data_IF_988296622096
#
_entry.id   IF_988296622096
#
_cell.length_a   1.000
_cell.length_b   1.000
_cell.length_c   1.000
_cell.angle_alpha   90.00
_cell.angle_beta   90.00
_cell.angle_gamma   90.00
#
_symmetry.space_group_name_H-M   'P 1'
#
loop_
_entity.id
_entity.type
_entity.pdbx_description
1 polymer ?
#
# COMPACT_ATOMS: atom_id res chain seq x y z
N UNK A 1 21.66 -10.04 20.05
CA UNK A 1 21.61 -10.66 18.94
C UNK A 1 21.02 -10.40 17.83
N UNK A 2 21.19 -11.37 16.57
CA UNK A 2 20.34 -10.52 15.66
C UNK A 2 20.71 -11.31 14.56
N UNK A 3 20.71 -10.97 13.46
CA UNK A 3 21.46 -11.47 11.54
C UNK A 3 22.24 -10.36 10.87
N UNK A 4 23.45 -10.55 10.41
CA UNK A 4 24.16 -9.84 9.69
C UNK A 4 23.63 -10.61 7.98
N UNK A 5 23.23 -9.94 7.39
CA UNK A 5 22.61 -10.03 5.72
C UNK A 5 23.35 -9.54 4.85
N UNK A 6 24.07 -10.15 3.82
CA UNK A 6 24.49 -9.36 2.53
C UNK A 6 24.53 -10.45 1.43
N UNK A 7 25.39 -9.52 0.61
CA UNK A 7 26.02 -10.58 -0.81
C UNK A 7 26.56 -11.00 -0.68
N UNK A 8 27.64 -11.09 0.65
CA UNK A 8 28.83 -12.09 0.63
C UNK A 8 28.53 -13.05 1.26
N UNK A 9 29.15 -14.66 0.72
CA UNK A 9 29.30 -15.76 1.55
C UNK A 9 30.27 -15.50 2.80
N UNK A 10 31.44 -15.13 2.93
CA UNK A 10 32.35 -14.83 3.91
C UNK A 10 31.71 -14.04 5.01
N UNK A 11 31.74 -15.13 6.03
CA UNK A 11 31.68 -14.59 7.39
C UNK A 11 32.06 -13.39 7.52
N UNK A 12 33.28 -12.70 7.00
CA UNK A 12 34.15 -11.58 7.74
C UNK A 12 33.70 -10.64 6.92
N UNK A 13 33.27 -10.44 5.86
CA UNK A 13 32.55 -9.44 4.77
C UNK A 13 31.04 -9.90 5.48
N UNK A 14 30.31 -10.36 6.13
CA UNK A 14 29.03 -10.04 6.36
C UNK A 14 29.15 -9.50 7.68
N UNK A 15 30.56 -9.89 8.65
CA UNK A 15 30.24 -8.95 10.24
C UNK A 15 30.73 -7.48 9.61
N UNK A 16 31.54 -7.48 9.06
CA UNK A 16 32.26 -6.06 8.45
C UNK A 16 31.51 -5.21 7.52
N UNK A 17 30.57 -5.58 6.45
CA UNK A 17 29.73 -4.67 5.35
C UNK A 17 28.31 -5.48 4.94
N UNK A 18 27.62 -6.25 6.02
CA UNK A 18 26.78 -7.10 6.20
C UNK A 18 25.68 -5.70 6.86
N UNK A 19 24.36 -5.92 6.43
CA UNK A 19 23.50 -4.89 7.21
C UNK A 19 22.95 -5.66 8.35
N UNK A 20 22.70 -5.06 9.37
CA UNK A 20 22.33 -5.77 10.71
C UNK A 20 21.05 -5.50 11.13
N UNK A 21 20.32 -6.72 11.33
CA UNK A 21 19.17 -6.36 11.56
C UNK A 21 18.80 -7.40 12.95
N UNK A 22 18.26 -6.40 13.89
CA UNK A 22 18.41 -7.07 15.45
C UNK A 22 16.61 -7.88 15.44
N UNK A 23 16.93 -8.31 17.08
CA UNK A 23 15.29 -9.16 17.08
C UNK A 23 14.79 -7.95 18.00
N UNK A 24 13.55 -7.41 17.91
CA UNK A 24 12.96 -6.95 18.67
C UNK A 24 12.75 -7.45 20.11
N UNK A 25 12.86 -8.53 20.69
CA UNK A 25 12.43 -9.73 21.74
C UNK A 25 13.42 -9.13 22.72
N UNK A 26 13.37 -8.87 23.75
CA UNK A 26 14.45 -9.01 25.25
C UNK A 26 14.52 -10.63 25.64
N UNK A 27 15.52 -11.42 25.03
CA UNK A 27 15.55 -12.65 24.97
C UNK A 27 15.52 -13.34 26.71
N UNK A 28 14.94 -13.60 27.57
CA UNK A 28 14.90 -14.54 28.31
C UNK A 28 16.18 -15.58 27.96
N UNK A 29 17.28 -15.54 29.33
CA UNK A 29 18.06 -16.59 29.23
C UNK A 29 17.81 -18.39 28.87
N UNK A 30 18.06 -18.88 28.04
CA UNK A 30 17.65 -19.83 27.34
C UNK A 30 17.42 -20.26 26.37
N UNK A 31 17.34 -21.56 25.98
CA UNK A 31 17.32 -22.59 24.81
C UNK A 31 15.59 -21.74 23.68
N UNK A 32 15.66 -21.08 22.66
CA UNK A 32 14.75 -20.89 22.02
C UNK A 32 15.29 -20.24 20.49
N UNK A 33 13.67 -20.28 19.59
CA UNK A 33 13.69 -19.98 18.20
C UNK A 33 14.05 -17.92 18.49
N UNK A 34 14.60 -17.73 17.45
CA UNK A 34 14.06 -16.07 17.50
C UNK A 34 14.62 -15.82 16.07
N UNK A 35 13.95 -14.47 15.54
CA UNK A 35 13.90 -14.33 14.24
C UNK A 35 13.84 -12.61 14.07
N UNK A 36 14.43 -11.92 12.99
CA UNK A 36 14.02 -11.01 12.75
C UNK A 36 13.72 -11.00 10.82
N UNK A 37 13.36 -9.45 10.93
CA UNK A 37 12.93 -9.42 9.62
C UNK A 37 13.91 -8.65 8.45
N UNK A 38 14.67 -8.71 7.50
CA UNK A 38 15.70 -8.03 6.71
C UNK A 38 14.20 -7.16 5.92
N UNK A 39 14.84 -5.61 5.27
CA UNK A 39 13.81 -5.23 4.43
C UNK A 39 15.39 -4.60 3.57
N UNK A 40 14.12 -3.94 2.71
CA UNK A 40 15.03 -3.13 1.89
C UNK A 40 16.08 -4.09 0.85
N UNK A 41 15.74 -5.35 0.26
CA UNK A 41 16.96 -6.06 -0.14
C UNK A 41 16.27 -6.31 -2.03
N UNK A 42 17.35 -6.22 -2.87
CA UNK A 42 16.84 -6.28 -4.19
C UNK A 42 16.49 -7.18 -4.47
N UNK A 43 15.88 -6.83 -5.58
CA UNK A 43 15.12 -8.33 -6.32
C UNK A 43 15.76 -9.16 -7.24
N UNK A 44 15.83 -10.64 -6.92
CA UNK A 44 16.25 -11.88 -8.13
C UNK A 44 17.58 -12.33 -7.23
N UNK A 45 17.95 -11.26 -6.46
CA UNK A 45 19.39 -11.62 -5.60
C UNK A 45 20.11 -12.97 -4.31
N UNK A 46 20.70 -12.98 -5.07
CA UNK A 46 21.26 -14.07 -3.41
C UNK A 46 21.79 -13.48 -2.41
N UNK A 47 21.51 -13.66 -1.11
CA UNK A 47 21.73 -12.94 0.34
C UNK A 47 22.81 -14.15 1.00
N UNK A 48 22.86 -13.70 1.68
CA UNK A 48 23.97 -15.32 2.67
C UNK A 48 23.57 -14.00 4.33
N UNK A 49 23.31 -14.57 5.34
CA UNK A 49 22.80 -14.37 6.23
C UNK A 49 23.51 -15.17 7.46
N UNK A 50 24.12 -14.52 8.64
CA UNK A 50 24.78 -15.25 9.81
C UNK A 50 23.92 -14.66 10.88
N UNK A 51 23.59 -15.85 11.91
CA UNK A 51 22.92 -15.11 13.60
C UNK A 51 23.88 -15.23 13.93
N UNK A 52 23.84 -14.07 14.76
CA UNK A 52 25.12 -13.65 15.59
C UNK A 52 24.09 -13.81 17.57
N UNK A 53 24.38 -13.82 18.52
CA UNK A 53 24.36 -13.90 19.51
C UNK A 53 25.78 -13.01 20.67
N UNK A 54 26.13 -11.99 21.58
CA UNK A 54 26.72 -11.69 22.45
C UNK A 54 26.89 -12.19 23.72
N UNK A 55 27.87 -12.88 23.93
CA UNK A 55 28.28 -13.64 25.25
C UNK A 55 29.23 -13.05 26.19
N UNK A 56 28.84 -13.02 27.14
CA UNK A 56 29.93 -12.26 28.33
C UNK A 56 31.06 -13.33 28.44
N UNK A 57 32.10 -13.35 28.08
CA UNK A 57 33.43 -13.89 28.68
C UNK A 57 34.32 -13.10 29.53
N UNK A 58 34.93 -13.53 30.46
CA UNK A 58 35.60 -13.05 31.26
C UNK A 58 35.80 -11.49 31.10
N UNK A 59 34.29 -10.84 31.38
CA UNK A 59 33.75 -9.68 31.85
C UNK A 59 33.63 -8.93 30.47
N UNK A 60 34.10 -9.42 29.07
CA UNK A 60 33.84 -8.80 27.77
C UNK A 60 33.11 -9.66 27.30
N UNK A 61 32.37 -8.36 26.28
CA UNK A 61 31.38 -8.94 25.31
C UNK A 61 31.77 -9.48 24.39
N UNK A 62 31.18 -11.02 23.76
CA UNK A 62 32.19 -11.74 22.04
C UNK A 62 30.96 -11.95 21.50
N UNK A 63 31.15 -11.69 20.22
CA UNK A 63 29.81 -12.34 19.24
C UNK A 63 30.48 -13.34 19.17
N UNK A 64 29.36 -14.80 19.10
CA UNK A 64 29.07 -16.01 18.70
C UNK A 64 28.44 -15.74 17.49
N UNK A 65 28.70 -16.36 16.54
CA UNK A 65 28.37 -16.97 14.76
C UNK A 65 27.38 -18.34 14.93
N UNK A 66 26.38 -18.55 14.56
CA UNK A 66 25.90 -19.65 13.55
C UNK A 66 26.77 -19.80 12.06
N UNK A 67 26.13 -20.77 11.74
CA UNK A 67 26.51 -21.28 9.86
C UNK A 67 26.07 -20.25 8.95
N UNK A 68 26.94 -19.48 8.25
CA UNK A 68 26.52 -18.71 6.77
C UNK A 68 25.11 -19.44 6.30
N UNK A 69 24.26 -18.90 6.20
CA UNK A 69 22.73 -19.49 5.40
C UNK A 69 22.51 -18.62 3.96
N UNK A 70 22.37 -19.09 2.77
CA UNK A 70 21.94 -18.22 1.76
C UNK A 70 20.19 -18.51 1.46
N UNK A 71 19.82 -17.46 1.30
CA UNK A 71 18.71 -17.26 0.22
C UNK A 71 18.49 -16.36 -0.69
N UNK A 72 17.57 -16.72 -2.03
CA UNK A 72 17.51 -15.80 -3.01
C UNK A 72 15.90 -14.98 -2.92
N UNK A 73 15.60 -13.68 -2.62
CA UNK A 73 14.57 -12.84 -3.24
C UNK A 73 13.99 -13.27 -4.51
N UNK A 74 12.87 -13.17 -4.46
CA UNK A 74 11.76 -13.12 -5.60
C UNK A 74 12.34 -12.33 -6.89
N UNK A 75 12.43 -12.55 -7.70
CA UNK A 75 11.95 -11.69 -8.89
C UNK A 75 10.46 -10.92 -9.23
N UNK A 76 10.56 -9.55 -9.19
CA UNK A 76 9.49 -8.85 -9.44
C UNK A 76 8.77 -9.26 -10.91
N UNK A 77 9.40 -10.16 -11.88
CA UNK A 77 9.12 -10.32 -13.35
C UNK A 77 8.08 -11.86 -13.24
N UNK A 78 7.22 -12.01 -11.69
CA UNK A 78 6.75 -13.48 -12.34
C UNK A 78 5.25 -13.12 -12.48
N UNK A 79 4.85 -13.65 -13.42
CA UNK A 79 3.52 -13.61 -13.48
C UNK A 79 2.28 -13.95 -12.14
N UNK A 80 2.08 -12.67 -12.03
CA UNK A 80 1.47 -12.83 -10.57
C UNK A 80 -0.21 -13.72 -11.13
N UNK A 81 -0.33 -14.73 -10.70
CA UNK A 81 -1.80 -15.60 -10.72
C UNK A 81 -2.63 -15.07 -9.41
N UNK A 82 -3.35 -14.07 -9.82
CA UNK A 82 -4.37 -13.52 -9.24
C UNK A 82 -5.66 -14.45 -9.15
N UNK A 83 -5.60 -14.48 -7.38
CA UNK A 83 -6.98 -15.42 -7.27
C UNK A 83 -8.37 -14.52 -7.63
N UNK A 84 -9.18 -15.64 -7.47
CA UNK A 84 -10.56 -14.58 -9.13
C UNK A 84 -11.85 -14.18 -7.92
N UNK A 85 -11.38 -14.53 -6.41
CA UNK A 85 -11.90 -14.17 -5.12
C UNK A 85 -11.61 -12.58 -4.96
N UNK A 86 -10.60 -11.85 -5.68
CA UNK A 86 -10.22 -11.12 -5.09
C UNK A 86 -10.32 -9.88 -5.67
N UNK A 87 -12.14 -9.42 -6.09
CA UNK A 87 -13.05 -8.74 -6.65
C UNK A 87 -12.18 -7.11 -6.49
N UNK A 88 -11.31 -7.11 -5.74
CA UNK A 88 -10.55 -5.58 -5.27
C UNK A 88 -9.49 -5.49 -6.24
N UNK A 89 -9.10 -6.40 -7.01
CA UNK A 89 -7.43 -6.51 -7.98
C UNK A 89 -8.01 -5.72 -9.56
N UNK A 90 -7.25 -5.03 -10.12
CA UNK A 90 -7.47 -4.59 -11.47
C UNK A 90 -6.97 -5.47 -11.79
N UNK A 91 -6.79 -5.84 -13.02
CA UNK A 91 -6.27 -6.62 -14.13
C UNK A 91 -4.87 -6.41 -13.80
N UNK A 92 -4.19 -7.35 -13.79
CA UNK A 92 -2.52 -7.50 -13.34
C UNK A 92 -1.55 -6.95 -14.71
N UNK A 93 -1.00 -5.94 -15.05
CA UNK A 93 -0.41 -5.65 -16.12
C UNK A 93 1.14 -6.67 -16.79
N UNK A 94 0.70 -6.81 -17.78
CA UNK A 94 1.53 -8.27 -18.36
C UNK A 94 2.66 -7.64 -18.35
N UNK A 95 3.42 -6.80 -18.17
CA UNK A 95 4.75 -6.74 -17.60
C UNK A 95 5.29 -5.72 -16.80
N UNK A 96 5.52 -5.65 -15.46
CA UNK A 96 5.28 -4.57 -14.52
C UNK A 96 6.53 -3.53 -14.68
N UNK A 97 7.34 -3.80 -15.90
CA UNK A 97 7.94 -2.85 -16.28
C UNK A 97 9.07 -1.70 -15.38
N UNK A 98 9.18 -2.30 -14.33
CA UNK A 98 10.34 -2.16 -13.23
C UNK A 98 9.34 -1.53 -11.60
N UNK A 99 7.83 -1.62 -11.69
CA UNK A 99 6.82 -1.39 -11.03
C UNK A 99 6.85 -2.99 -10.36
N UNK A 100 6.34 -2.48 -8.60
CA UNK A 100 6.05 -3.66 -7.26
C UNK A 100 4.78 -4.02 -7.71
N UNK A 101 4.46 -5.18 -7.72
CA UNK A 101 2.64 -5.75 -7.31
C UNK A 101 2.93 -6.14 -5.93
N UNK A 102 2.69 -5.52 -4.96
CA UNK A 102 2.94 -6.29 -3.34
C UNK A 102 1.14 -6.37 -2.70
N UNK A 103 1.40 -7.16 -2.38
CA UNK A 103 -0.25 -7.22 -1.16
C UNK A 103 0.38 -7.72 0.27
N UNK A 104 0.18 -6.51 0.89
CA UNK A 104 0.32 -6.35 2.55
C UNK A 104 -0.74 -7.44 3.37
N UNK A 105 0.04 -8.12 4.40
CA UNK A 105 -1.06 -9.18 5.01
C UNK A 105 -1.04 -9.13 6.65
N UNK A 106 -1.70 -9.39 7.12
CA UNK A 106 -2.19 -9.41 8.94
C UNK A 106 -2.55 -10.07 9.37
N UNK A 107 -2.70 -10.47 10.56
CA UNK A 107 -3.89 -11.01 11.57
C UNK A 107 -4.83 -10.07 12.26
N UNK A 108 -6.25 -10.22 11.59
CA UNK A 108 -7.60 -9.95 12.79
C UNK A 108 -8.11 -10.92 12.81
N UNK A 109 -8.26 -11.02 14.20
CA UNK A 109 -9.34 -11.64 14.75
C UNK A 109 -8.35 -13.61 14.89
N UNK A 110 -7.41 -13.39 15.01
CA UNK A 110 -6.54 -14.84 15.05
C UNK A 110 -6.75 -15.60 13.39
N UNK A 111 -7.07 -14.65 12.46
CA UNK A 111 -7.32 -15.47 10.88
C UNK A 111 -6.39 -14.02 10.24
N UNK A 112 -5.48 -15.08 9.01
CA UNK A 112 -4.56 -14.23 8.59
C UNK A 112 -5.57 -13.43 7.03
N UNK A 113 -5.48 -12.43 6.95
CA UNK A 113 -6.31 -11.08 5.68
C UNK A 113 -5.36 -10.78 5.03
N UNK A 114 -5.85 -10.14 4.16
CA UNK A 114 -5.20 -9.62 3.01
C UNK A 114 -5.32 -7.98 3.93
N UNK A 115 -4.50 -7.40 4.38
CA UNK A 115 -4.84 -5.99 4.21
C UNK A 115 -5.16 -5.50 2.91
N UNK A 116 -4.22 -4.95 2.21
CA UNK A 116 -4.70 -4.52 1.34
C UNK A 116 -3.21 -4.79 -0.35
N UNK A 117 -3.22 -4.52 -1.47
CA UNK A 117 -2.50 -4.67 -2.50
C UNK A 117 -2.59 -3.21 -3.05
N UNK A 118 -1.04 -2.97 -3.54
CA UNK A 118 -0.52 -1.81 -4.18
C UNK A 118 0.24 -2.27 -5.26
N UNK A 119 -0.03 -1.47 -6.61
CA UNK A 119 1.05 -1.23 -7.94
C UNK A 119 1.84 -0.31 -8.04
N UNK A 120 2.96 -0.38 -6.99
CA UNK A 120 3.67 1.07 -6.50
C UNK A 120 4.79 1.19 -8.05
N UNK A 121 4.99 2.38 -8.47
CA UNK A 121 6.01 2.82 -9.26
C UNK A 121 6.93 3.82 -8.51
N UNK A 122 8.10 3.23 -8.67
CA UNK A 122 9.16 3.58 -7.97
C UNK A 122 9.79 5.11 -8.55
N UNK A 123 9.31 5.21 -9.65
CA UNK A 123 9.43 6.27 -10.90
C UNK A 123 8.68 7.86 -10.44
N UNK A 124 7.79 7.28 -9.46
CA UNK A 124 6.67 8.10 -8.79
C UNK A 124 6.69 7.97 -7.68
N UNK A 125 7.38 7.15 -7.07
CA UNK A 125 7.55 7.03 -5.35
C UNK A 125 6.05 7.36 -5.25
N UNK A 126 5.20 6.16 -5.78
CA UNK A 126 3.76 6.22 -5.30
C UNK A 126 3.48 4.89 -5.73
N UNK A 127 2.09 4.49 -5.49
CA UNK A 127 1.20 3.25 -5.19
C UNK A 127 0.30 3.77 -6.58
N UNK A 128 0.29 3.58 -7.52
CA UNK A 128 -0.65 3.67 -8.89
C UNK A 128 -2.55 3.41 -8.91
N UNK A 129 -2.60 2.92 -8.00
CA UNK A 129 -3.20 2.26 -7.56
C UNK A 129 -3.17 1.23 -6.19
N UNK A 130 -4.08 1.61 -4.91
CA UNK A 130 -4.17 0.45 -3.71
C UNK A 130 -5.36 0.31 -3.84
N UNK A 131 -5.65 -1.28 -3.46
CA UNK A 131 -6.84 -1.94 -3.90
C UNK A 131 -6.96 -2.40 -2.76
N UNK A 132 -8.37 -2.44 -1.68
CA UNK A 132 -8.77 -3.33 -0.57
C UNK A 132 -10.34 -3.65 -0.29
N UNK A 133 -10.12 -4.24 0.45
CA UNK A 133 -11.47 -4.65 0.93
C UNK A 133 -11.84 -3.76 1.98
N UNK A 134 -13.29 -2.97 2.54
CA UNK A 134 -13.84 -2.48 3.62
C UNK A 134 -14.12 -3.62 4.31
N UNK A 135 -14.93 -3.69 5.84
CA UNK A 135 -16.03 -3.96 6.01
C UNK A 135 -15.66 -3.84 7.49
N UNK A 136 -16.61 -4.12 8.41
CA UNK A 136 -17.23 -3.87 9.74
C UNK A 136 -15.88 -4.26 10.58
N UNK A 137 -15.64 -5.32 10.04
CA UNK A 137 -14.66 -6.40 10.70
C UNK A 137 -13.39 -5.70 10.92
N UNK A 138 -13.04 -4.60 10.31
CA UNK A 138 -11.64 -3.81 10.31
C UNK A 138 -11.87 -2.09 10.93
N UNK A 139 -13.26 -1.93 11.39
CA UNK A 139 -12.89 -0.79 12.40
C UNK A 139 -13.13 -1.23 13.86
N UNK A 140 -12.51 -0.14 14.22
CA UNK A 140 -11.83 -0.24 15.82
C UNK A 140 -11.54 1.03 16.60
N UNK A 141 -10.84 1.06 16.93
CA UNK A 141 -10.04 2.39 18.07
C UNK A 141 -8.87 2.09 18.21
N UNK A 142 -8.10 1.16 17.22
CA UNK A 142 -6.65 1.64 17.22
C UNK A 142 -6.01 2.79 16.84
N UNK A 143 -4.88 2.45 17.20
CA UNK A 143 -3.84 4.36 17.20
C UNK A 143 -2.90 3.89 16.27
N UNK A 144 -2.54 3.14 15.79
CA UNK A 144 -1.29 2.75 14.78
C UNK A 144 -0.29 4.19 14.25
N UNK A 145 0.53 4.40 14.56
CA UNK A 145 1.39 5.83 13.59
C UNK A 145 3.02 5.00 13.57
N UNK A 146 3.26 6.21 13.09
CA UNK A 146 4.46 6.16 12.38
C UNK A 146 5.03 6.24 11.00
N UNK A 147 5.27 6.67 10.16
CA UNK A 147 5.18 6.38 9.01
C UNK A 147 6.92 5.59 8.88
N UNK A 148 6.93 4.59 7.81
CA UNK A 148 8.23 3.90 7.84
C UNK A 148 8.13 3.12 6.14
N UNK A 149 9.60 2.75 6.01
CA UNK A 149 9.65 1.75 4.76
C UNK A 149 9.10 0.74 4.67
N UNK A 150 8.40 0.57 3.16
CA UNK A 150 7.78 -0.86 3.60
C UNK A 150 8.76 -1.91 3.27
N UNK A 151 8.93 -2.62 4.15
CA UNK A 151 9.98 -3.66 3.80
C UNK A 151 9.52 -4.83 2.78
N UNK A 152 8.88 -5.26 1.74
CA UNK A 152 8.60 -5.56 0.80
C UNK A 152 9.06 -4.85 -0.69
N UNK A 153 9.82 -3.55 -0.24
CA UNK A 153 10.02 -2.85 -1.67
C UNK A 153 11.25 -2.66 -0.92
N UNK A 154 12.41 -2.41 -1.91
CA UNK A 154 13.93 -1.98 -1.40
C UNK A 154 13.65 -0.65 -0.89
N UNK A 155 14.10 0.33 0.32
CA UNK A 155 14.07 1.38 0.76
C UNK A 155 15.05 2.39 -0.22
N UNK A 156 15.87 2.16 -0.84
CA UNK A 156 16.22 3.03 -1.96
C UNK A 156 15.02 2.97 -3.45
N UNK A 157 14.10 2.23 -3.63
CA UNK A 157 13.14 2.72 -4.42
C UNK A 157 11.75 3.54 -3.90
N UNK A 158 11.94 3.54 -2.40
CA UNK A 158 11.08 4.56 -1.99
C UNK A 158 11.70 6.01 -1.25
N UNK A 159 10.61 6.83 -1.22
CA UNK A 159 11.27 8.14 -0.95
C UNK A 159 10.26 8.47 0.76
N UNK A 160 11.18 9.02 1.54
CA UNK A 160 10.59 9.06 2.87
C UNK A 160 9.80 9.82 3.12
N UNK A 161 8.32 9.86 3.54
CA UNK A 161 7.64 10.93 4.38
C UNK A 161 7.26 10.46 5.45
N UNK A 162 8.24 10.25 6.65
CA UNK A 162 8.92 10.76 7.64
C UNK A 162 8.43 11.77 8.65
N UNK A 163 8.98 12.96 7.91
CA UNK A 163 8.22 14.57 8.03
C UNK A 163 7.19 14.62 7.17
N UNK A 164 6.35 15.98 7.47
CA UNK A 164 5.35 16.37 6.37
C UNK A 164 6.18 17.01 5.23
N UNK A 165 5.32 16.66 4.06
CA UNK A 165 6.04 17.16 2.78
C UNK A 165 6.23 19.00 2.62
N UNK A 166 7.46 19.36 1.84
CA UNK A 166 7.69 20.69 1.99
C UNK A 166 6.28 21.53 1.34
N UNK A 167 6.36 22.95 1.62
CA UNK A 167 5.34 23.43 0.62
C UNK A 167 5.73 23.64 -0.72
N UNK A 168 4.68 23.90 -1.56
CA UNK A 168 5.13 24.04 -2.66
C UNK A 168 4.46 25.05 -3.53
N UNK A 169 4.73 26.36 -4.29
CA UNK A 169 3.94 27.11 -4.69
C UNK A 169 3.39 27.92 -3.42
N UNK A 170 3.12 28.11 -2.44
CA UNK A 170 2.64 28.22 -1.28
C UNK A 170 1.43 27.57 -0.98
N UNK A 171 1.10 26.15 -1.65
CA UNK A 171 0.55 25.01 -1.21
C UNK A 171 1.20 23.91 -0.44
N UNK A 172 0.35 23.94 1.02
CA UNK A 172 1.04 22.80 1.62
C UNK A 172 0.24 21.17 1.59
N UNK A 173 0.81 20.56 1.77
CA UNK A 173 0.48 18.99 1.01
C UNK A 173 0.88 17.92 2.33
N UNK A 174 -0.06 17.34 2.52
CA UNK A 174 -0.24 16.55 3.97
C UNK A 174 0.24 15.20 2.75
N UNK A 175 0.53 14.01 3.97
CA UNK A 175 0.86 13.43 3.58
C UNK A 175 -0.06 11.98 3.30
N UNK A 176 -1.15 12.02 2.19
CA UNK A 176 -1.95 11.35 1.72
C UNK A 176 -2.20 10.34 1.79
N UNK A 177 -3.18 9.60 2.44
CA UNK A 177 -3.26 7.88 2.52
C UNK A 177 -3.76 7.41 1.51
N UNK A 178 -3.41 6.73 0.99
CA UNK A 178 -4.17 5.75 -0.40
C UNK A 178 -5.47 4.59 -0.02
N UNK A 179 -5.02 3.90 1.34
CA UNK A 179 -5.69 3.58 1.77
C UNK A 179 -5.60 4.02 3.52
N UNK A 180 -6.65 4.82 3.69
CA UNK A 180 -7.26 5.53 5.17
C UNK A 180 -6.96 4.50 6.37
N UNK A 181 -5.93 4.75 7.31
CA UNK A 181 -5.80 4.39 8.67
C UNK A 181 -6.83 3.91 9.30
N UNK A 182 -8.11 4.80 9.20
CA UNK A 182 -9.22 4.90 9.57
C UNK A 182 -9.79 2.87 9.42
N UNK A 183 -9.38 2.95 8.46
CA UNK A 183 -10.23 1.76 6.99
C UNK A 183 -9.76 0.53 8.27
N UNK A 184 -8.37 0.36 8.82
CA UNK A 184 -7.92 -0.51 9.50
C UNK A 184 -7.73 -0.40 11.35
N UNK A 185 -8.43 0.12 11.41
CA UNK A 185 -7.98 0.57 13.39
C UNK A 185 -8.86 -0.84 14.26
N UNK A 186 -9.05 -1.59 13.62
CA UNK A 186 -9.89 -3.17 14.46
C UNK A 186 -7.76 -3.31 15.01
N UNK A 187 -7.21 -3.18 14.38
CA UNK A 187 -5.97 -3.83 14.49
C UNK A 187 -4.86 -2.99 14.59
N UNK A 188 -3.72 -2.64 15.70
CA UNK A 188 -2.72 -1.87 15.33
C UNK A 188 -1.52 -2.06 14.31
N UNK A 189 -1.58 -3.23 14.20
CA UNK A 189 -0.67 -4.32 12.79
C UNK A 189 -0.97 -4.04 11.75
N UNK A 190 -1.92 -4.37 11.21
CA UNK A 190 -2.73 -3.81 10.07
C UNK A 190 -3.01 -2.31 9.88
N UNK A 191 -3.08 -1.28 10.48
CA UNK A 191 -3.13 -0.23 10.75
C UNK A 191 -1.94 0.43 10.55
N UNK A 192 -0.35 -0.05 11.38
CA UNK A 192 0.50 0.51 11.17
C UNK A 192 1.26 -0.09 9.79
N UNK A 193 0.72 -0.43 8.92
CA UNK A 193 0.75 -0.91 7.58
C UNK A 193 0.08 0.35 6.18
N UNK A 194 -0.72 1.20 7.34
CA UNK A 194 -1.05 1.74 6.38
C UNK A 194 -0.44 3.06 6.16
N UNK A 195 0.57 3.37 7.03
CA UNK A 195 1.73 4.30 7.56
C UNK A 195 3.03 3.99 6.64
N UNK A 196 3.03 3.08 5.92
CA UNK A 196 4.44 2.61 4.76
C UNK A 196 4.54 3.80 3.88
N UNK A 197 5.08 4.29 3.69
CA UNK A 197 5.65 5.45 2.95
C UNK A 197 4.68 4.96 0.91
N UNK A 198 4.89 3.84 1.15
CA UNK A 198 4.51 3.43 -0.19
C UNK A 198 2.76 4.02 -0.27
N UNK A 199 1.87 3.85 0.60
CA UNK A 199 0.77 4.35 1.11
C UNK A 199 0.76 6.12 1.06
N UNK A 200 1.49 6.53 0.89
CA UNK A 200 1.73 8.01 1.26
C UNK A 200 1.89 8.96 -0.31
N UNK A 201 1.04 9.84 -1.04
CA UNK A 201 1.36 10.32 -1.89
C UNK A 201 1.32 12.16 -1.40
N UNK A 202 2.13 13.23 -2.09
CA UNK A 202 1.71 14.43 -1.58
C UNK A 202 0.35 14.72 -1.90
N UNK A 203 -0.34 15.38 -0.79
CA UNK A 203 -1.93 15.38 -1.33
C UNK A 203 -2.32 16.95 -0.89
N UNK A 204 -2.56 17.57 -1.19
CA UNK A 204 -2.82 18.87 -1.29
C UNK A 204 -3.71 19.13 0.30
N UNK A 205 -3.82 19.77 1.27
CA UNK A 205 -3.89 19.88 2.70
C UNK A 205 -5.79 19.92 2.49
N UNK A 206 -6.23 21.14 1.63
CA UNK A 206 -7.51 21.33 1.79
C UNK A 206 -8.07 20.05 0.84
N UNK A 207 -7.98 19.34 0.24
CA UNK A 207 -8.63 18.28 -0.65
C UNK A 207 -8.32 17.76 0.56
N UNK A 208 -7.86 16.85 0.89
CA UNK A 208 -6.91 15.56 1.84
C UNK A 208 -7.98 15.65 2.85
N UNK A 209 -8.05 17.05 3.71
CA UNK A 209 -8.57 17.13 4.66
C UNK A 209 -10.16 17.55 4.73
N UNK A 210 -10.66 17.63 3.40
CA UNK A 210 -11.72 18.32 3.11
C UNK A 210 -12.80 17.81 2.27
N UNK A 211 -13.03 17.56 0.98
CA UNK A 211 -13.60 16.65 0.06
C UNK A 211 -13.54 15.27 0.26
N UNK A 212 -12.22 15.03 0.54
CA UNK A 212 -11.65 14.09 0.08
C UNK A 212 -11.75 12.82 1.18
N UNK A 213 -11.76 13.40 2.97
CA UNK A 213 -12.03 12.72 3.62
C UNK A 213 -14.00 12.84 3.71
N UNK A 214 -14.51 13.58 3.16
CA UNK A 214 -15.75 13.51 3.37
C UNK A 214 -15.68 12.37 2.65
N UNK A 215 -15.46 12.04 1.27
CA UNK A 215 -16.01 10.81 0.84
C UNK A 215 -15.16 9.12 1.60
N UNK A 216 -14.03 9.34 2.20
CA UNK A 216 -13.76 7.98 3.18
C UNK A 216 -14.64 7.84 3.81
N UNK A 217 -15.12 9.12 4.39
CA UNK A 217 -16.50 8.98 5.80
C UNK A 217 -17.58 8.02 5.09
N UNK A 218 -17.97 8.84 3.70
CA UNK A 218 -19.22 8.00 2.74
C UNK A 218 -19.04 6.03 3.04
N UNK A 219 -17.79 6.37 2.16
CA UNK A 219 -17.62 4.47 2.04
C UNK A 219 -17.52 3.88 3.49
N UNK A 220 -17.05 4.62 4.60
CA UNK A 220 -17.00 4.04 5.99
C UNK A 220 -18.95 3.75 6.56
N UNK A 221 -19.37 4.40 6.04
CA UNK A 221 -20.83 4.99 6.31
C UNK A 221 -21.63 3.98 5.30
N UNK A 222 -21.24 3.11 4.19
CA UNK A 222 -21.69 2.35 3.33
C UNK A 222 -21.96 0.41 3.97
N UNK A 223 -20.99 0.66 4.83
CA UNK A 223 -21.24 -1.20 5.65
C UNK A 223 -21.63 -1.10 6.52
N UNK A 224 -22.77 -2.05 6.62
CA UNK A 224 -23.19 -2.51 7.56
C UNK A 224 -22.37 -4.05 8.27
N UNK A 225 -22.94 -4.52 9.66
CA UNK A 225 -22.44 -5.96 9.60
C UNK A 225 -22.43 -6.68 8.90
N UNK A 226 -23.07 -7.07 8.22
CA UNK A 226 -22.99 -7.76 6.50
C UNK A 226 -22.01 -7.86 5.18
N UNK A 227 -21.60 -6.43 5.14
CA UNK A 227 -21.57 -5.72 4.27
C UNK A 227 -19.96 -5.77 4.05
N UNK A 228 -19.72 -5.68 2.58
CA UNK A 228 -18.30 -5.25 2.18
C UNK A 228 -18.20 -4.22 1.23
N UNK A 229 -17.18 -3.27 0.88
CA UNK A 229 -17.27 -2.35 -0.22
C UNK A 229 -15.50 -2.81 -0.83
N UNK A 230 -15.57 -3.05 -1.70
CA UNK A 230 -13.88 -2.96 -2.40
C UNK A 230 -13.55 -2.19 -3.06
N UNK A 231 -12.90 -1.25 -2.69
CA UNK A 231 -12.24 -0.21 -2.92
C UNK A 231 -11.27 -0.01 -3.76
N UNK A 232 -10.81 0.49 -4.99
CA UNK A 232 -9.33 0.82 -5.34
C UNK A 232 -9.49 2.53 -5.15
N UNK A 233 -8.14 3.03 -5.32
CA UNK A 233 -8.04 4.39 -5.19
C UNK A 233 -6.36 4.29 -5.80
N UNK A 234 -6.01 5.82 -6.19
CA UNK A 234 -5.08 6.20 -6.69
C UNK A 234 -4.52 7.44 -7.04
N UNK A 235 -3.55 8.19 -7.07
CA UNK A 235 -2.96 9.14 -8.00
C UNK A 235 -2.72 9.21 -9.33
N UNK A 236 -2.81 9.99 -9.95
CA UNK A 236 -2.90 10.52 -11.36
C UNK A 236 -2.23 11.63 -11.81
N UNK A 237 -0.97 11.21 -12.26
CA UNK A 237 0.09 12.16 -12.89
C UNK A 237 -0.15 12.81 -14.03
N UNK A 238 -0.54 11.81 -15.19
CA UNK A 238 -1.17 12.24 -16.22
C UNK A 238 -2.10 11.03 -17.11
N UNK A 239 -3.28 11.05 -17.39
CA UNK A 239 -3.89 10.40 -17.96
C UNK A 239 -3.76 9.59 -19.16
N UNK A 240 -4.07 8.42 -19.49
CA UNK A 240 -3.36 7.70 -20.19
C UNK A 240 -4.25 8.55 -21.74
N UNK A 241 -2.46 8.50 -22.31
CA UNK A 241 -2.56 9.08 -24.02
C UNK A 241 -2.11 11.07 -23.44
N UNK A 242 -2.48 11.24 -22.52
CA UNK A 242 -2.60 12.66 -22.09
C UNK A 242 -0.68 13.69 -21.57
N UNK A 243 -0.68 14.39 -21.57
CA UNK A 243 0.34 15.23 -21.72
C UNK A 243 0.62 16.40 -20.71
N UNK A 244 -0.53 16.24 -19.66
CA UNK A 244 -0.12 17.17 -18.34
C UNK A 244 0.77 17.45 -17.81
N UNK A 245 1.57 18.67 -17.41
CA UNK A 245 2.70 19.11 -17.06
C UNK A 245 2.52 18.40 -15.70
N UNK A 246 3.63 17.42 -15.41
CA UNK A 246 3.73 16.75 -13.41
C UNK A 246 4.57 17.83 -12.87
N UNK A 247 3.90 18.72 -12.06
CA UNK A 247 4.88 19.06 -11.05
C UNK A 247 5.76 18.62 -10.42
N UNK A 248 6.74 18.96 -9.68
CA UNK A 248 7.75 18.38 -8.77
C UNK A 248 7.95 19.13 -7.78
N UNK A 249 8.61 18.71 -6.54
CA UNK A 249 9.49 19.23 -5.62
C UNK A 249 10.68 18.38 -5.54
N UNK A 250 11.45 18.78 -4.33
CA UNK A 250 12.50 18.38 -3.84
C UNK A 250 11.97 18.21 -2.10
N UNK A 251 11.86 16.39 -1.61
CA UNK A 251 11.34 16.31 -0.52
C UNK A 251 12.88 16.49 0.65
N UNK A 252 13.10 18.03 0.66
CA UNK A 252 14.05 18.14 1.65
C UNK A 252 14.23 18.05 3.05
N UNK A 253 12.91 18.17 3.52
CA UNK A 253 12.40 17.69 4.65
C UNK A 253 12.90 16.09 4.92
N UNK A 254 12.89 15.58 4.18
CA UNK A 254 13.42 13.72 4.11
C UNK A 254 14.31 13.15 3.52
N UNK A 255 14.33 13.19 2.23
CA UNK A 255 15.66 12.55 1.81
C UNK A 255 16.06 13.20 0.33
N UNK A 256 15.73 14.08 0.40
CA UNK A 256 16.16 14.94 -0.88
C UNK A 256 15.73 14.26 -2.21
N UNK A 257 14.91 13.52 -2.15
CA UNK A 257 14.74 13.49 -3.40
C UNK A 257 13.41 13.85 -4.42
N UNK A 258 13.44 13.96 -5.63
CA UNK A 258 12.53 14.60 -6.35
C UNK A 258 10.99 13.67 -6.40
N UNK A 259 10.62 14.36 -5.61
CA UNK A 259 8.72 14.14 -6.11
C UNK A 259 7.79 14.48 -6.44
N UNK A 260 7.19 13.93 -7.43
CA UNK A 260 6.30 14.53 -8.61
C UNK A 260 4.59 14.37 -7.62
N UNK A 261 4.31 15.84 -8.03
CA UNK A 261 2.74 15.80 -7.33
C UNK A 261 1.68 15.45 -8.81
N UNK A 262 0.41 14.85 -7.75
CA UNK A 262 -0.78 14.22 -8.71
C UNK A 262 -1.05 15.12 -9.59
N UNK A 263 -1.92 15.34 -10.20
CA UNK A 263 -2.97 15.91 -11.23
C UNK A 263 -3.92 15.48 -10.72
N UNK A 264 -4.56 14.13 -10.73
CA UNK A 264 -5.57 13.92 -10.26
C UNK A 264 -5.55 12.80 -9.03
N UNK A 265 -6.62 12.65 -8.38
CA UNK A 265 -7.00 11.56 -7.61
C UNK A 265 -8.28 10.82 -7.94
N UNK A 266 -8.61 9.48 -8.19
CA UNK A 266 -9.77 8.54 -8.13
C UNK A 266 -9.79 7.92 -7.04
N UNK A 267 -10.96 7.58 -6.70
CA UNK A 267 -11.65 6.06 -6.02
C UNK A 267 -12.88 5.61 -6.72
N UNK A 268 -12.78 4.22 -6.52
CA UNK A 268 -13.50 3.23 -7.57
C UNK A 268 -13.80 2.18 -6.45
N UNK A 269 -15.46 1.91 -6.10
CA UNK A 269 -16.27 1.26 -5.79
C UNK A 269 -16.29 0.32 -6.30
N UNK A 270 -16.66 -0.85 -5.27
CA UNK A 270 -17.86 -2.46 -6.18
C UNK A 270 -18.71 -2.56 -4.58
N UNK A 271 -19.71 -3.25 -4.89
CA UNK A 271 -20.64 -3.91 -4.00
C UNK A 271 -20.89 -5.16 -4.57
N UNK A 272 -21.19 -6.42 -4.18
CA UNK A 272 -21.41 -7.83 -4.97
C UNK A 272 -23.03 -7.93 -4.23
N UNK A 273 -23.68 -8.94 -4.50
CA UNK A 273 -24.38 -9.94 -3.71
C UNK A 273 -23.85 -11.10 -4.38
N UNK A 274 -24.19 -12.33 -2.81
CA UNK A 274 -23.44 -13.35 -3.24
C UNK A 274 -24.95 -14.38 -3.22
N UNK A 275 -24.48 -15.65 -3.38
CA UNK A 275 -25.62 -16.96 -3.77
C UNK A 275 -24.97 -18.17 -3.62
N UNK A 276 -24.84 -18.87 -2.52
CA UNK A 276 -23.76 -19.90 -2.23
C UNK A 276 -22.32 -19.71 -2.94
N UNK A 277 -21.87 -18.53 -2.15
CA UNK A 277 -20.01 -18.48 -2.53
C UNK A 277 -20.14 -17.39 -3.92
N UNK A 278 -21.57 -17.66 -4.96
CA UNK A 278 -21.37 -17.35 -6.35
C UNK A 278 -21.41 -15.62 -6.35
N UNK A 279 -20.76 -14.62 -6.42
CA UNK A 279 -21.46 -13.12 -7.54
C UNK A 279 -22.45 -13.35 -8.31
N UNK A 280 -23.60 -13.31 -7.98
CA UNK A 280 -25.00 -12.51 -8.61
C UNK A 280 -25.40 -11.88 -9.05
N UNK A 281 -25.08 -10.21 -8.73
CA UNK A 281 -25.06 -9.24 -8.50
C UNK A 281 -24.09 -8.34 -8.59
N UNK A 282 -24.16 -7.17 -9.39
CA UNK A 282 -22.77 -6.13 -8.61
C UNK A 282 -23.45 -4.64 -9.07
N UNK A 283 -22.07 -3.75 -8.07
CA UNK A 283 -22.73 -2.21 -8.39
C UNK A 283 -21.44 -1.68 -8.25
N UNK A 284 -21.03 -0.75 -8.93
CA UNK A 284 -19.78 -0.37 -9.06
C UNK A 284 -19.90 1.14 -9.19
N UNK A 285 -19.05 2.74 -8.76
CA UNK A 285 -19.30 3.54 -8.77
C UNK A 285 -17.65 4.26 -8.43
N UNK A 286 -17.39 5.41 -9.44
CA UNK A 286 -16.14 5.77 -9.74
C UNK A 286 -16.15 7.87 -9.34
N UNK A 287 -15.55 7.89 -8.70
CA UNK A 287 -14.98 9.25 -8.23
C UNK A 287 -13.76 9.99 -8.74
N UNK A 288 -13.94 10.88 -9.69
CA UNK A 288 -12.51 11.66 -9.92
C UNK A 288 -12.61 12.83 -9.60
N UNK A 289 -10.94 13.36 -9.13
CA UNK A 289 -10.84 14.79 -8.88
C UNK A 289 -9.74 15.57 -9.62
N UNK A 290 -9.76 16.88 -9.43
CA UNK A 290 -8.66 17.56 -9.86
C UNK A 290 -8.00 17.43 -8.20
N UNK A 291 -6.54 18.16 -8.37
CA UNK A 291 -5.88 17.57 -7.24
C UNK A 291 -5.67 19.31 -6.72
N UNK A 292 -6.95 19.73 -6.50
CA UNK A 292 -6.49 21.22 -5.89
C UNK A 292 -7.69 21.54 -4.62
N UNK A 293 -8.23 22.67 -4.32
CA UNK A 293 -9.43 22.51 -2.93
C UNK A 293 -10.28 22.74 -3.60
N UNK A 294 -11.63 21.69 -3.03
CA UNK A 294 -13.01 22.26 -3.30
C UNK A 294 -13.92 22.39 -2.06
N UNK A 295 -13.49 23.84 -1.99
CA UNK A 295 -13.93 24.21 -0.98
C UNK A 295 -15.37 24.15 -1.03
N UNK A 296 -16.41 24.10 -0.46
CA UNK A 296 -17.63 23.53 -0.60
C UNK A 296 -18.35 23.39 -1.78
N UNK A 297 -17.90 22.64 -2.42
CA UNK A 297 -18.58 21.07 -3.11
C UNK A 297 -18.88 20.30 -2.83
N UNK A 298 -19.75 19.58 -3.51
CA UNK A 298 -20.33 18.39 -3.02
C UNK A 298 -19.85 17.12 -3.54
N UNK A 299 -18.83 16.17 -2.85
CA UNK A 299 -18.32 14.98 -3.67
C UNK A 299 -18.56 14.36 -4.43
N UNK A 300 -20.54 14.41 -4.18
CA UNK A 300 -21.05 13.83 -5.10
C UNK A 300 -21.19 14.13 -6.69
N UNK A 301 -20.69 15.25 -6.54
CA UNK A 301 -20.88 16.11 -8.42
C UNK A 301 -19.53 15.23 -8.92
N UNK A 302 -18.47 14.78 -8.58
CA UNK A 302 -17.54 14.22 -8.76
C UNK A 302 -17.56 12.68 -8.78
N UNK A 303 -18.57 12.15 -8.93
CA UNK A 303 -19.65 10.82 -9.47
C UNK A 303 -19.08 10.28 -10.72
N UNK A 304 -18.42 9.68 -11.03
CA UNK A 304 -17.97 9.15 -12.75
C UNK A 304 -18.12 7.45 -12.39
N UNK A 305 -18.77 7.10 -13.58
CA UNK A 305 -18.17 5.27 -14.17
C UNK A 305 -16.94 5.29 -14.42
N UNK A 306 -17.10 3.94 -13.58
CA UNK A 306 -15.20 2.99 -13.25
C UNK A 306 -15.04 3.09 -15.18
N UNK A 307 -16.35 2.59 -16.50
CA UNK A 307 -15.00 2.32 -17.64
C UNK A 307 -14.47 3.98 -17.84
N UNK A 308 -15.28 5.41 -17.55
CA UNK A 308 -14.64 6.51 -17.40
C UNK A 308 -13.44 6.55 -16.92
N UNK A 309 -13.35 5.90 -15.72
CA UNK A 309 -11.70 5.90 -14.86
C UNK A 309 -10.50 5.14 -15.84
N UNK A 310 -11.31 3.83 -16.19
CA UNK A 310 -10.06 3.25 -16.91
C UNK A 310 -10.21 3.87 -17.95
N UNK A 311 -10.82 4.88 -18.83
CA UNK A 311 -10.34 5.08 -20.08
C UNK A 311 -9.03 6.58 -19.55
N UNK A 312 -9.27 7.05 -18.50
CA UNK A 312 -8.28 8.01 -17.89
C UNK A 312 -6.67 7.50 -17.29
N UNK A 313 -6.72 6.33 -17.30
CA UNK A 313 -6.29 5.54 -16.22
C UNK A 313 -5.17 4.48 -16.88
N UNK A 314 -5.64 3.98 -17.92
CA UNK A 314 -5.51 2.38 -18.40
C UNK A 314 -5.38 1.22 -17.52
N UNK A 315 -6.22 1.40 -16.52
CA UNK A 315 -6.44 0.37 -15.93
C UNK A 315 -7.39 -0.58 -15.99
N UNK A 316 -7.90 -1.93 -15.98
CA UNK A 316 -9.11 -2.60 -16.14
C UNK A 316 -9.22 -2.77 -14.28
N UNK A 317 -10.64 -2.49 -13.83
CA UNK A 317 -10.67 -2.21 -12.39
C UNK A 317 -11.80 -3.18 -12.66
N UNK A 318 -11.80 -4.19 -11.33
CA UNK A 318 -12.11 -5.40 -10.97
C UNK A 318 -12.56 -6.44 -11.76
N UNK A 319 -10.81 -7.15 -12.39
CA UNK A 319 -10.88 -7.82 -13.17
C UNK A 319 -11.20 -9.44 -13.09
N UNK A 320 -11.66 -9.60 -11.94
CA UNK A 320 -11.99 -10.62 -11.23
C UNK A 320 -13.67 -10.71 -11.06
N UNK A 321 -14.12 -9.93 -11.59
CA UNK A 321 -15.64 -9.94 -11.43
C UNK A 321 -16.00 -10.28 -12.62
N UNK A 322 -17.32 -11.41 -13.09
CA UNK A 322 -17.46 -12.15 -14.34
C UNK A 322 -18.13 -10.83 -15.18
N UNK A 323 -17.82 -11.11 -15.92
CA UNK A 323 -17.52 -9.88 -17.37
C UNK A 323 -19.02 -9.31 -17.64
N UNK A 324 -19.83 -10.29 -17.51
CA UNK A 324 -21.57 -9.50 -18.10
C UNK A 324 -21.85 -8.96 -16.43
N UNK A 325 -21.69 -8.68 -15.52
CA UNK A 325 -21.52 -7.95 -14.60
C UNK A 325 -20.97 -7.22 -13.94
N UNK A 326 -19.51 -7.01 -14.69
CA UNK A 326 -18.80 -5.40 -14.49
C UNK A 326 -19.28 -5.21 -15.91
N UNK A 327 -19.89 -4.85 -16.97
CA UNK A 327 -20.07 -4.61 -18.30
C UNK A 327 -21.48 -3.48 -17.82
N UNK A 328 -22.24 -4.60 -16.76
CA UNK A 328 -23.38 -3.44 -16.46
C UNK A 328 -23.10 -2.73 -15.19
N UNK A 329 -22.33 -3.44 -14.31
CA UNK A 329 -21.83 -2.58 -13.04
C UNK A 329 -21.00 -1.01 -13.12
N UNK A 330 -20.22 -1.24 -13.90
CA UNK A 330 -19.43 -0.06 -14.16
C UNK A 330 -19.58 1.54 -14.87
N UNK A 331 -21.03 0.86 -15.14
CA UNK A 331 -21.67 1.84 -15.91
C UNK A 331 -22.21 3.29 -15.28
N UNK A 332 -22.42 2.77 -14.39
CA UNK A 332 -23.42 3.14 -13.26
C UNK A 332 -22.51 4.67 -12.76
N UNK A 333 -23.13 6.10 -12.55
CA UNK A 333 -22.65 7.37 -12.20
C UNK A 333 -23.34 7.54 -10.74
N UNK A 334 -24.24 7.08 -10.81
CA UNK A 334 -25.37 7.74 -9.76
C UNK A 334 -25.15 7.01 -7.95
N UNK A 335 -24.47 7.94 -6.99
CA UNK A 335 -24.59 7.47 -5.57
C UNK A 335 -25.63 7.02 -5.21
N UNK A 336 -26.87 7.62 -5.00
CA UNK A 336 -28.00 6.70 -4.81
C UNK A 336 -28.52 5.23 -5.26
N UNK A 337 -27.96 4.64 -6.60
CA UNK A 337 -28.34 3.36 -7.00
C UNK A 337 -27.17 2.79 -6.54
N UNK A 338 -25.83 3.08 -6.44
CA UNK A 338 -24.89 2.41 -5.50
C UNK A 338 -25.13 2.15 -4.31
N UNK A 339 -25.47 3.37 -3.37
CA UNK A 339 -25.74 3.60 -2.06
C UNK A 339 -26.53 2.26 -1.46
N UNK A 340 -27.89 1.96 -2.78
CA UNK A 340 -29.33 1.44 -1.90
C UNK A 340 -28.90 -0.41 -2.96
N UNK A 341 -28.06 -0.64 -3.23
CA UNK A 341 -27.24 -1.88 -3.77
C UNK A 341 -27.15 -2.85 -2.78
#
# INVERSE_FOLDING_TARGET
MGFYVGTSYSLASLVSNGEVVYTQSALTIGRGSFSATAGGLDEDKTYYYVAFMEVLVDGTYKEVYGSVKSFRTLSASTSVTLNRDWLELPESPSSLGGKYLVTMRGTLNEKNVRNYSILYDPSRYASLWTAYVYCSAYHGSGTGSGWSVNPQIPASKQTSCKSAYPSVDGVTYDRGHQIPNADRNADNSLQNQTYYWTNSTPQHASFNQGIWNNLENQVRNLVSSSDSVYVVTGPVYQTAGGSETVRTFKNSSNDDKVVPIPNYYYKVLLKVRRSGGTVTAASAIGFWFTHEAHSGENWQNFAVSVDEIEQKTGFDFFANLPPALAATAETNKNWNTFKNF
#
